data_IF_851309629392
#
_entry.id   IF_851309629392
#
_cell.length_a   1.000
_cell.length_b   1.000
_cell.length_c   1.000
_cell.angle_alpha   90.00
_cell.angle_beta   90.00
_cell.angle_gamma   90.00
#
_symmetry.space_group_name_H-M   'P 1'
#
loop_
_entity.id
_entity.type
_entity.pdbx_description
1 polymer ?
#
# COMPACT_ATOMS: atom_id res chain seq x y z
N UNK A 1 4.77 40.97 31.45
CA UNK A 1 5.46 40.19 30.52
C UNK A 1 5.88 38.82 30.48
N UNK A 2 5.68 38.11 29.97
CA UNK A 2 6.51 36.45 29.26
C UNK A 2 7.56 36.32 29.42
N UNK A 3 8.28 35.24 30.67
CA UNK A 3 9.68 35.21 30.74
C UNK A 3 9.82 34.17 29.47
N UNK A 4 10.76 34.70 28.14
CA UNK A 4 10.54 33.62 27.31
C UNK A 4 11.59 32.36 27.60
N UNK A 5 10.88 31.25 27.77
CA UNK A 5 11.35 30.15 27.75
C UNK A 5 12.48 29.65 26.66
N UNK A 6 13.75 29.71 27.16
CA UNK A 6 14.99 29.12 26.51
C UNK A 6 15.43 27.99 26.67
N UNK A 7 15.17 27.14 25.86
CA UNK A 7 15.42 25.81 25.66
C UNK A 7 16.75 25.51 25.52
N UNK A 8 17.47 24.89 26.53
CA UNK A 8 18.99 24.91 26.71
C UNK A 8 19.23 23.68 25.88
N UNK A 9 19.47 23.26 24.52
CA UNK A 9 19.86 21.71 23.86
C UNK A 9 21.22 21.50 24.04
N UNK A 10 21.26 20.01 24.94
CA UNK A 10 22.61 20.01 24.63
C UNK A 10 23.59 19.75 23.95
N UNK A 11 25.11 19.46 23.47
CA UNK A 11 25.64 19.80 22.30
C UNK A 11 26.09 17.82 22.45
N UNK A 12 25.85 17.39 22.95
CA UNK A 12 25.60 15.64 22.54
C UNK A 12 24.40 15.59 22.21
N UNK A 13 23.25 16.00 22.30
CA UNK A 13 22.06 15.69 21.72
C UNK A 13 22.16 16.55 20.31
N UNK A 14 22.69 17.83 20.42
CA UNK A 14 22.43 18.57 18.72
C UNK A 14 23.51 17.97 17.64
N UNK A 15 24.51 17.41 18.45
CA UNK A 15 25.30 16.64 17.41
C UNK A 15 24.73 14.99 16.85
N UNK A 16 23.40 14.61 17.58
CA UNK A 16 22.96 12.95 16.89
C UNK A 16 22.38 13.95 16.18
N UNK A 17 21.39 15.20 16.26
CA UNK A 17 19.98 15.61 15.27
C UNK A 17 20.98 15.98 14.08
N UNK A 18 22.56 16.70 14.43
CA UNK A 18 23.42 16.99 13.11
C UNK A 18 23.94 15.28 12.16
N UNK A 19 24.30 14.51 12.81
CA UNK A 19 24.18 13.24 12.00
C UNK A 19 22.73 12.79 11.31
N UNK A 20 22.03 12.56 11.94
CA UNK A 20 20.32 12.29 10.88
C UNK A 20 20.13 12.96 9.85
N UNK A 21 20.20 14.41 10.38
CA UNK A 21 20.32 14.98 9.22
C UNK A 21 21.16 15.30 8.22
N UNK A 22 22.76 14.83 8.12
CA UNK A 22 23.66 14.53 7.07
C UNK A 22 23.13 13.21 6.33
N UNK A 23 23.25 12.21 7.39
CA UNK A 23 22.68 11.01 6.40
C UNK A 23 21.18 10.90 6.07
N UNK A 24 20.43 11.86 6.49
CA UNK A 24 19.10 12.11 4.98
C UNK A 24 19.63 12.92 4.19
N UNK A 25 20.50 13.50 3.99
CA UNK A 25 20.70 14.42 2.94
C UNK A 25 21.57 13.60 1.85
N UNK A 26 22.18 12.55 2.46
CA UNK A 26 23.17 11.32 1.91
C UNK A 26 22.32 10.61 1.40
N UNK A 27 21.64 9.80 1.91
CA UNK A 27 20.18 9.06 1.67
C UNK A 27 19.11 9.54 0.09
N UNK A 28 18.84 11.15 0.74
CA UNK A 28 17.88 11.45 -0.43
C UNK A 28 18.71 11.82 -1.78
N UNK A 29 20.00 12.37 -1.86
CA UNK A 29 21.18 12.28 -2.91
C UNK A 29 21.11 10.90 -3.38
N UNK A 30 21.41 10.03 -2.75
CA UNK A 30 21.57 8.67 -3.63
C UNK A 30 20.03 7.98 -4.34
N UNK A 31 19.06 8.20 -3.70
CA UNK A 31 17.51 8.00 -3.93
C UNK A 31 17.55 8.75 -5.42
N UNK A 32 17.47 10.18 -5.34
CA UNK A 32 17.30 10.57 -6.88
C UNK A 32 18.73 10.00 -7.86
N UNK A 33 19.75 9.98 -7.19
CA UNK A 33 21.18 10.17 -8.53
C UNK A 33 20.95 8.51 -9.05
N UNK A 34 20.30 7.47 -8.00
CA UNK A 34 21.05 6.00 -8.70
C UNK A 34 19.41 5.04 -8.39
N UNK A 35 18.69 5.37 -7.22
CA UNK A 35 17.66 4.23 -6.47
C UNK A 35 16.43 4.39 -7.75
N UNK A 36 15.76 5.82 -7.45
CA UNK A 36 14.64 6.05 -8.49
C UNK A 36 15.20 5.96 -10.06
N UNK A 37 16.38 6.18 -10.41
CA UNK A 37 16.28 5.79 -12.02
C UNK A 37 16.46 4.41 -11.91
N UNK A 38 17.41 3.35 -11.45
CA UNK A 38 17.25 2.05 -11.02
C UNK A 38 15.59 0.97 -11.58
N UNK A 39 15.00 1.76 -10.27
CA UNK A 39 13.51 1.46 -10.31
C UNK A 39 13.12 1.15 -11.01
N UNK A 40 12.68 2.52 -11.47
CA UNK A 40 11.57 2.67 -13.32
C UNK A 40 12.18 1.38 -13.77
N UNK A 41 13.29 1.47 -14.23
CA UNK A 41 13.80 0.33 -15.44
C UNK A 41 13.70 -1.14 -14.36
N UNK A 42 13.81 -1.39 -13.36
CA UNK A 42 13.30 -2.57 -12.56
C UNK A 42 11.39 -3.15 -12.56
N UNK A 43 11.09 -1.47 -12.28
CA UNK A 43 9.65 -1.85 -12.65
C UNK A 43 9.15 -1.96 -13.93
N UNK A 44 9.83 -1.32 -15.27
CA UNK A 44 9.49 -1.76 -16.45
C UNK A 44 9.51 -2.90 -16.77
N UNK A 45 10.93 -3.77 -16.52
CA UNK A 45 11.14 -4.98 -16.70
C UNK A 45 9.75 -5.37 -16.14
N UNK A 46 9.31 -5.67 -14.52
CA UNK A 46 8.78 -6.51 -13.99
C UNK A 46 7.46 -6.48 -14.37
N UNK A 47 7.00 -5.31 -15.36
CA UNK A 47 5.79 -4.91 -16.39
C UNK A 47 5.69 -5.81 -17.96
N UNK A 48 7.14 -6.37 -17.75
CA UNK A 48 6.77 -7.62 -18.68
C UNK A 48 6.98 -8.99 -18.44
N UNK A 49 6.64 -9.36 -16.86
CA UNK A 49 6.65 -10.15 -16.81
C UNK A 49 5.83 -11.27 -16.61
N UNK A 50 5.92 -12.31 -16.97
CA UNK A 50 4.34 -13.57 -17.60
C UNK A 50 3.44 -13.27 -16.32
N UNK A 51 3.62 -13.03 -14.97
CA UNK A 51 2.97 -13.22 -14.03
C UNK A 51 1.73 -12.04 -14.27
N UNK A 52 2.27 -10.97 -14.64
CA UNK A 52 1.40 -9.88 -14.30
C UNK A 52 0.77 -9.59 -15.85
N UNK A 53 1.42 -10.21 -17.03
CA UNK A 53 0.71 -10.30 -18.60
C UNK A 53 -0.05 -11.36 -18.54
N UNK A 54 -1.09 -12.09 -17.31
CA UNK A 54 -2.27 -13.12 -17.97
C UNK A 54 -3.90 -12.72 -18.18
N UNK A 55 -3.97 -13.48 -19.42
CA UNK A 55 -4.84 -13.32 -19.80
C UNK A 55 -5.96 -13.36 -18.41
N UNK A 56 -7.26 -12.62 -18.74
CA UNK A 56 -8.74 -12.70 -17.63
C UNK A 56 -9.47 -14.39 -17.61
N UNK A 57 -9.65 -15.13 -18.41
CA UNK A 57 -9.79 -15.97 -18.22
C UNK A 57 -8.76 -17.54 -17.97
N UNK A 58 -7.77 -16.93 -17.71
CA UNK A 58 -6.97 -17.92 -17.09
C UNK A 58 -6.19 -17.63 -15.82
N UNK A 59 -7.53 -16.42 -14.92
CA UNK A 59 -7.16 -16.33 -13.75
C UNK A 59 -8.82 -17.00 -13.18
N UNK A 60 -9.25 -18.03 -13.84
CA UNK A 60 -10.65 -18.72 -13.01
C UNK A 60 -9.78 -19.81 -12.27
N UNK A 61 -9.48 -19.49 -11.15
CA UNK A 61 -9.11 -20.82 -10.14
C UNK A 61 -10.76 -21.53 -9.97
N UNK A 62 -10.47 -22.80 -9.88
CA UNK A 62 -11.51 -23.58 -9.72
C UNK A 62 -12.64 -23.67 -8.47
N UNK A 63 -13.45 -23.13 -8.55
CA UNK A 63 -14.50 -23.32 -7.28
C UNK A 63 -15.49 -24.56 -6.59
N UNK A 64 -15.42 -25.13 -6.29
CA UNK A 64 -15.70 -26.40 -5.60
C UNK A 64 -16.55 -26.20 -4.62
N UNK A 65 -17.79 -25.46 -4.76
CA UNK A 65 -18.91 -25.47 -3.87
C UNK A 65 -19.57 -25.71 -4.52
N UNK A 66 -20.21 -26.90 -3.81
CA UNK A 66 -21.12 -27.61 -4.36
C UNK A 66 -23.06 -26.60 -4.01
N UNK A 67 -23.39 -26.85 -5.80
CA UNK A 67 -24.96 -26.05 -6.07
C UNK A 67 -26.00 -26.77 -5.35
N UNK A 68 -26.66 -26.49 -4.89
CA UNK A 68 -27.97 -26.83 -3.96
C UNK A 68 -28.72 -27.22 -5.52
N UNK A 69 -29.38 -28.29 -5.06
CA UNK A 69 -30.36 -28.67 -6.25
C UNK A 69 -31.88 -28.09 -6.19
N UNK A 70 -32.34 -27.41 -6.96
CA UNK A 70 -33.41 -26.29 -7.29
C UNK A 70 -34.90 -27.58 -6.60
N UNK A 71 -35.77 -27.01 -5.89
CA UNK A 71 -36.81 -27.73 -4.71
C UNK A 71 -37.80 -28.25 -5.83
N UNK A 72 -37.79 -29.36 -5.90
CA UNK A 72 -39.05 -30.03 -6.56
C UNK A 72 -40.20 -29.39 -6.41
N UNK A 73 -40.91 -28.98 -7.92
CA UNK A 73 -41.84 -28.62 -7.91
C UNK A 73 -43.84 -29.52 -7.04
N UNK A 74 -43.07 -30.81 -6.46
CA UNK A 74 -44.02 -31.40 -5.99
C UNK A 74 -43.82 -30.83 -4.36
N UNK A 75 -42.69 -30.48 -3.88
CA UNK A 75 -43.07 -29.88 -2.69
C UNK A 75 -43.58 -28.92 -2.58
N UNK A 76 -44.36 -27.89 -3.63
CA UNK A 76 -44.92 -26.76 -2.99
C UNK A 76 -46.22 -27.28 -2.57
N UNK A 77 -46.86 -27.79 -3.15
CA UNK A 77 -48.84 -28.45 -2.05
C UNK A 77 -48.40 -29.54 -1.47
N UNK A 78 -48.42 -29.34 0.27
CA UNK A 78 -48.51 -29.98 1.54
C UNK A 78 -48.19 -29.20 2.15
N UNK A 79 -49.25 -27.76 2.57
CA UNK A 79 -49.55 -27.46 3.62
C UNK A 79 -50.40 -27.93 4.92
N UNK A 80 -49.87 -28.46 5.65
CA UNK A 80 -50.54 -29.25 7.17
C UNK A 80 -50.06 -31.06 7.07
N UNK A 81 -48.97 -31.95 7.89
CA UNK A 81 -49.07 -32.10 8.50
C UNK A 81 -47.86 -32.12 9.18
N UNK A 82 -47.69 -32.27 10.82
CA UNK A 82 -46.21 -32.35 11.36
C UNK A 82 -46.08 -34.46 10.99
N UNK A 83 -44.58 -34.72 10.30
CA UNK A 83 -44.06 -35.50 10.30
C UNK A 83 -41.99 -34.95 10.20
N UNK A 84 -41.41 -35.30 11.09
CA UNK A 84 -39.83 -35.01 10.03
C UNK A 84 -39.22 -35.23 9.25
N UNK A 85 -39.68 -33.98 8.32
CA UNK A 85 -39.10 -33.31 7.17
C UNK A 85 -37.44 -33.74 7.13
N UNK A 86 -36.40 -34.84 6.58
CA UNK A 86 -35.37 -34.59 6.70
C UNK A 86 -35.19 -32.93 5.56
N UNK A 87 -34.45 -32.03 7.13
CA UNK A 87 -33.72 -30.99 6.40
C UNK A 87 -33.17 -31.25 5.69
N UNK A 88 -33.01 -31.00 4.41
CA UNK A 88 -32.03 -31.53 2.96
C UNK A 88 -30.27 -30.70 4.18
N UNK A 89 -29.87 -31.13 4.24
CA UNK A 89 -28.25 -30.96 4.89
C UNK A 89 -27.51 -29.83 4.06
N UNK A 90 -27.62 -28.72 4.33
CA UNK A 90 -26.68 -27.57 3.25
C UNK A 90 -25.26 -28.93 2.85
N UNK A 91 -25.23 -28.79 1.64
CA UNK A 91 -23.63 -29.33 1.05
C UNK A 91 -22.37 -29.06 1.81
N UNK A 92 -21.53 -30.18 2.63
CA UNK A 92 -20.37 -29.50 2.86
C UNK A 92 -19.43 -29.43 2.64
N UNK A 93 -19.01 -27.64 2.24
CA UNK A 93 -18.07 -27.31 1.23
C UNK A 93 -16.69 -27.80 1.75
N UNK A 94 -15.97 -28.19 0.65
CA UNK A 94 -14.69 -28.84 1.08
C UNK A 94 -13.67 -27.35 1.21
N UNK A 95 -12.04 -27.99 1.82
CA UNK A 95 -11.32 -26.39 1.49
C UNK A 95 -10.97 -25.75 -0.01
N UNK A 96 -11.23 -24.77 -0.05
CA UNK A 96 -11.50 -23.70 -1.27
C UNK A 96 -9.56 -23.04 -1.46
N UNK A 97 -8.97 -23.62 -1.94
CA UNK A 97 -7.47 -22.90 -2.07
C UNK A 97 -7.42 -21.37 -2.55
N UNK A 98 -6.59 -20.80 -2.78
CA UNK A 98 -6.77 -19.27 -2.94
C UNK A 98 -5.87 -19.34 -4.67
N UNK A 99 -6.02 -18.38 -5.06
CA UNK A 99 -6.10 -18.18 -6.58
C UNK A 99 -4.40 -18.15 -6.51
N UNK A 100 -3.67 -19.42 -6.75
CA UNK A 100 -2.33 -19.15 -6.81
C UNK A 100 -1.54 -17.95 -8.00
N UNK A 101 -2.37 -18.21 -8.92
CA UNK A 101 -1.83 -16.74 -10.43
C UNK A 101 -1.71 -15.61 -9.29
N UNK A 102 -2.92 -14.94 -8.82
CA UNK A 102 -2.95 -13.75 -8.46
C UNK A 102 -1.90 -13.96 -6.68
N UNK A 103 -1.81 -15.01 -6.03
CA UNK A 103 -0.98 -14.78 -4.87
C UNK A 103 0.90 -14.64 -5.58
N UNK A 104 1.25 -15.35 -7.04
CA UNK A 104 2.10 -15.11 -8.10
C UNK A 104 2.45 -13.61 -7.79
N UNK A 105 1.64 -12.90 -8.36
CA UNK A 105 1.65 -11.89 -8.78
C UNK A 105 1.91 -10.62 -7.92
N UNK A 106 1.18 -10.95 -6.68
CA UNK A 106 1.39 -10.28 -5.10
C UNK A 106 2.21 -10.44 -4.85
N UNK A 107 3.08 -11.36 -4.56
CA UNK A 107 4.21 -11.76 -3.98
C UNK A 107 5.57 -11.08 -4.32
N UNK A 108 5.39 -10.75 -6.33
CA UNK A 108 6.54 -9.70 -6.31
C UNK A 108 5.65 -7.99 -6.52
N UNK A 109 5.09 -7.87 -6.37
CA UNK A 109 4.37 -6.53 -6.28
C UNK A 109 4.48 -6.00 -4.76
N UNK A 110 4.17 -6.49 -4.12
CA UNK A 110 4.02 -6.44 -2.23
C UNK A 110 5.49 -5.47 -2.08
N UNK A 111 6.75 -6.63 -1.99
CA UNK A 111 8.48 -5.73 -1.80
C UNK A 111 7.99 -4.41 -2.75
N UNK A 112 7.37 -4.08 -3.69
CA UNK A 112 7.92 -2.86 -4.04
C UNK A 112 7.08 -1.28 -3.82
N UNK A 113 5.59 -2.14 -3.13
CA UNK A 113 4.83 -1.00 -2.83
C UNK A 113 5.62 -0.83 -1.20
N UNK A 114 5.92 -1.56 -0.87
CA UNK A 114 7.00 -1.50 0.80
C UNK A 114 7.84 -0.81 0.71
N UNK A 115 9.06 -0.56 -0.78
CA UNK A 115 10.07 -0.30 -1.17
C UNK A 115 9.82 1.69 -1.64
N UNK A 116 8.87 1.30 -2.46
CA UNK A 116 8.23 2.57 -2.44
C UNK A 116 7.65 3.82 -1.22
N UNK A 117 7.17 2.94 -0.48
CA UNK A 117 6.50 3.37 0.94
C UNK A 117 7.86 4.13 1.66
N UNK A 118 8.67 3.25 1.38
CA UNK A 118 10.28 3.57 2.00
C UNK A 118 10.64 4.99 2.15
N UNK A 119 10.63 5.18 0.14
CA UNK A 119 11.50 6.17 -0.54
C UNK A 119 10.86 7.18 -0.33
N UNK A 120 9.10 7.32 -0.32
CA UNK A 120 8.80 8.60 -0.24
C UNK A 120 8.13 8.93 1.04
N UNK A 121 9.32 8.18 2.03
CA UNK A 121 9.17 8.50 3.66
C UNK A 121 10.04 9.29 3.74
N UNK A 122 11.46 8.39 3.13
CA UNK A 122 13.12 9.51 3.61
C UNK A 122 12.90 10.90 2.64
N UNK A 123 12.41 10.85 1.58
CA UNK A 123 12.17 12.08 0.81
C UNK A 123 11.20 13.15 1.18
N UNK A 124 9.72 12.83 2.18
CA UNK A 124 8.87 13.63 2.61
C UNK A 124 9.36 14.18 3.82
N UNK A 125 10.43 13.15 4.50
CA UNK A 125 10.92 13.65 5.69
C UNK A 125 12.15 15.37 5.44
N UNK A 126 12.91 14.59 4.69
CA UNK A 126 14.05 15.33 3.39
C UNK A 126 13.58 17.07 3.40
N UNK A 127 12.72 16.83 2.69
CA UNK A 127 11.61 18.10 2.13
C UNK A 127 11.20 18.97 3.77
N UNK A 128 10.63 17.85 4.46
CA UNK A 128 10.49 18.77 5.83
C UNK A 128 11.75 19.42 6.68
N UNK A 129 12.99 18.82 6.59
CA UNK A 129 14.19 19.49 7.28
C UNK A 129 14.85 20.56 6.47
N UNK A 130 14.26 20.64 5.54
CA UNK A 130 14.70 21.80 4.58
C UNK A 130 13.76 23.34 4.39
N UNK A 131 12.46 23.03 5.37
CA UNK A 131 11.73 24.19 5.53
C UNK A 131 12.33 24.77 6.33
N UNK A 132 12.77 26.36 5.93
CA UNK A 132 13.08 27.35 7.00
C UNK A 132 12.47 27.84 8.10
N UNK A 133 13.10 28.77 8.45
CA UNK A 133 11.99 29.46 9.63
C UNK A 133 10.64 30.32 9.04
N UNK A 134 9.83 30.21 9.54
CA UNK A 134 8.91 31.06 9.30
C UNK A 134 9.14 32.74 9.26
N UNK A 135 9.35 33.56 8.23
CA UNK A 135 9.60 34.73 8.52
C UNK A 135 8.49 35.46 7.43
N UNK A 136 8.21 36.90 7.27
CA UNK A 136 7.13 37.44 7.01
C UNK A 136 7.89 38.51 5.05
N UNK A 137 7.44 37.41 4.56
CA UNK A 137 7.72 37.57 3.18
C UNK A 137 8.64 36.37 2.54
N UNK A 138 8.89 36.32 1.49
CA UNK A 138 10.02 35.72 0.44
C UNK A 138 9.19 34.01 0.72
N UNK A 139 7.79 33.87 0.94
CA UNK A 139 7.46 32.66 1.11
C UNK A 139 7.47 31.55 -0.22
N UNK A 140 7.31 32.57 -1.01
CA UNK A 140 7.26 31.64 -2.65
C UNK A 140 8.07 29.90 -2.87
N UNK A 141 9.30 30.33 -2.39
CA UNK A 141 10.10 29.04 -2.03
C UNK A 141 9.55 28.02 -1.02
N UNK A 142 9.12 28.33 -0.16
CA UNK A 142 8.71 27.58 1.22
C UNK A 142 6.86 27.23 0.20
N UNK A 143 6.26 27.62 -0.42
CA UNK A 143 4.95 27.98 -1.07
C UNK A 143 5.22 26.24 -1.72
N UNK A 144 6.37 26.21 -2.20
CA UNK A 144 6.86 25.31 -3.46
C UNK A 144 7.58 23.70 -2.98
N UNK A 145 8.00 24.07 -1.72
CA UNK A 145 8.45 23.11 -0.76
C UNK A 145 7.12 22.19 0.11
N UNK A 146 6.38 23.02 0.61
CA UNK A 146 4.76 22.52 0.80
C UNK A 146 3.89 22.02 -0.12
N UNK A 147 3.55 22.66 -1.22
CA UNK A 147 2.22 22.11 -2.07
C UNK A 147 3.18 21.39 -2.93
N UNK A 148 4.25 21.78 -3.58
CA UNK A 148 5.13 20.84 -4.87
C UNK A 148 4.78 19.19 -4.64
N UNK A 149 5.43 18.51 -3.67
CA UNK A 149 5.78 17.43 -3.54
C UNK A 149 4.67 16.23 -3.35
N UNK A 150 3.57 16.71 -2.87
CA UNK A 150 2.37 15.82 -2.12
C UNK A 150 0.93 15.91 -2.80
N UNK A 151 0.93 17.55 -4.06
CA UNK A 151 -0.45 17.92 -3.80
C UNK A 151 -1.22 16.57 -5.52
N UNK A 152 -0.36 15.93 -5.83
CA UNK A 152 -0.33 15.03 -7.08
C UNK A 152 -0.88 13.73 -6.43
N UNK A 153 -0.38 13.29 -4.98
CA UNK A 153 -0.80 12.20 -4.71
C UNK A 153 -2.53 11.64 -3.95
N UNK A 154 -2.98 13.07 -3.41
CA UNK A 154 -4.07 13.16 -3.20
C UNK A 154 -5.32 12.83 -3.88
N UNK A 155 -5.22 12.71 -5.30
CA UNK A 155 -6.36 12.56 -6.11
C UNK A 155 -5.98 11.07 -7.45
N UNK A 156 -5.38 10.08 -6.25
CA UNK A 156 -5.11 8.83 -7.93
C UNK A 156 -5.75 7.70 -6.42
#
# INVERSE_FOLDING_TARGET
MSKASRLRIRPEAAGKVEKVQQHLHHEAEKLFSTVIPLKISQLDALLQDDALNVDASSLLAPLDIPIPDPPSAEEEMETDKDEEGEKKKAPRCGFIKGNEKVMSALDKVRPEIVAFRGILTTVSCWIQHLIPKIEDGNDFGVVIQVHGPFKRFKNV
#
